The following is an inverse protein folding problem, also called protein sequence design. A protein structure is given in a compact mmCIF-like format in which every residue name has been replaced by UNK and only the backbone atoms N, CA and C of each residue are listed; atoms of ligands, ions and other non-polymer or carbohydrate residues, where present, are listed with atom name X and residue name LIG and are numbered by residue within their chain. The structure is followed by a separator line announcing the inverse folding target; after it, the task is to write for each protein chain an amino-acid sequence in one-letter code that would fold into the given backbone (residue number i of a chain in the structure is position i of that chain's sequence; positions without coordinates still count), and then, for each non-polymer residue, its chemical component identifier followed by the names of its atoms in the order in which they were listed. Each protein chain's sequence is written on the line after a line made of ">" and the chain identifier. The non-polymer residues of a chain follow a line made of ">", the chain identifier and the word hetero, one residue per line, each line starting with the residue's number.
data_IF_835804815359
#
_entry.id   IF_835804815359
#
_cell.length_a   1.000
_cell.length_b   1.000
_cell.length_c   1.000
_cell.angle_alpha   90.00
_cell.angle_beta   90.00
_cell.angle_gamma   90.00
#
_symmetry.space_group_name_H-M   'P 1'
#
loop_
_entity.id
_entity.type
_entity.pdbx_description
1 polymer ?
#
# COMPACT_ATOMS: atom_id res chain seq x y z
N UNK A 1 10.96 13.33 41.48
CA UNK A 1 11.22 12.98 40.17
C UNK A 1 10.69 11.53 40.11
N UNK A 2 10.23 11.49 38.75
CA UNK A 2 9.28 9.69 38.31
C UNK A 2 10.45 8.97 37.80
N UNK A 3 9.93 7.70 38.36
CA UNK A 3 10.91 6.84 38.15
C UNK A 3 10.09 6.25 36.71
N UNK A 4 11.08 5.88 34.91
CA UNK A 4 10.51 5.80 33.83
C UNK A 4 11.26 4.43 33.60
N UNK A 5 12.75 4.44 33.72
CA UNK A 5 13.25 3.33 32.87
C UNK A 5 14.08 2.69 34.19
N UNK A 6 14.20 1.72 33.66
CA UNK A 6 14.78 0.68 34.13
C UNK A 6 16.20 0.76 34.78
N UNK A 7 16.93 1.73 34.17
CA UNK A 7 18.24 2.15 34.25
C UNK A 7 18.28 2.93 35.62
N UNK A 8 16.96 3.68 35.23
CA UNK A 8 16.86 4.67 36.52
C UNK A 8 17.23 3.78 37.64
N UNK A 9 16.45 3.03 37.62
CA UNK A 9 16.18 2.09 39.19
C UNK A 9 17.42 1.21 39.50
N UNK A 10 18.11 0.70 38.82
CA UNK A 10 19.96 0.14 38.36
C UNK A 10 20.78 1.54 39.34
N UNK A 11 20.32 2.84 38.72
CA UNK A 11 21.48 4.00 39.05
C UNK A 11 21.31 3.87 40.94
N UNK A 12 19.79 3.98 41.09
CA UNK A 12 19.65 4.38 42.94
C UNK A 12 19.62 3.08 43.32
N UNK A 13 19.83 2.09 43.27
CA UNK A 13 20.71 0.92 43.89
C UNK A 13 21.93 1.25 44.14
N UNK A 14 22.52 1.73 42.73
CA UNK A 14 24.03 2.30 42.77
C UNK A 14 24.32 3.35 43.81
N UNK A 15 23.84 4.08 43.88
CA UNK A 15 24.09 5.36 44.48
C UNK A 15 23.83 5.70 45.60
N UNK A 16 22.79 5.00 45.96
CA UNK A 16 21.82 4.77 48.06
C UNK A 16 22.58 3.42 48.54
N UNK A 17 22.55 2.29 48.00
CA UNK A 17 22.76 1.41 48.23
C UNK A 17 24.19 0.73 48.32
N UNK A 18 25.20 1.29 46.97
CA UNK A 18 25.94 1.09 46.77
C UNK A 18 26.49 -0.09 45.73
N UNK A 19 25.27 -0.69 45.39
CA UNK A 19 25.87 -1.74 44.60
C UNK A 19 26.30 -1.81 43.31
N UNK A 20 27.23 -3.20 43.30
CA UNK A 20 28.09 -3.19 42.41
C UNK A 20 27.54 -3.53 40.67
N UNK A 21 27.98 -3.72 40.11
CA UNK A 21 27.29 -4.00 38.47
C UNK A 21 26.79 -5.07 38.33
N UNK A 22 27.05 -6.31 39.14
CA UNK A 22 26.23 -7.67 39.02
C UNK A 22 24.89 -7.41 39.94
N UNK A 23 24.95 -7.03 41.17
CA UNK A 23 24.34 -7.14 41.99
C UNK A 23 22.82 -6.41 41.45
N UNK A 24 23.25 -5.35 40.74
CA UNK A 24 22.31 -4.34 40.00
C UNK A 24 21.87 -4.85 38.78
N UNK A 25 22.70 -6.27 37.96
CA UNK A 25 21.87 -6.86 37.20
C UNK A 25 21.28 -7.54 37.66
N UNK A 26 21.45 -8.13 38.38
CA UNK A 26 20.08 -9.68 39.00
C UNK A 26 19.03 -8.81 39.29
N UNK A 27 19.50 -7.43 40.48
CA UNK A 27 17.90 -6.46 40.10
C UNK A 27 16.80 -6.14 38.59
N UNK A 28 17.69 -5.75 37.65
CA UNK A 28 17.36 -5.54 36.19
C UNK A 28 16.54 -7.17 35.73
N UNK A 29 17.32 -8.23 36.13
CA UNK A 29 17.09 -9.82 35.49
C UNK A 29 15.83 -9.81 36.20
N UNK A 30 15.25 -9.72 37.76
CA UNK A 30 14.43 -9.82 38.46
C UNK A 30 13.16 -9.18 38.10
N UNK A 31 13.48 -7.63 37.93
CA UNK A 31 12.33 -6.78 36.90
C UNK A 31 11.51 -7.29 35.47
N UNK A 32 12.76 -7.80 34.93
CA UNK A 32 12.41 -8.42 33.51
C UNK A 32 11.80 -9.57 33.15
N UNK A 33 12.05 -10.76 34.75
CA UNK A 33 11.47 -11.98 34.47
C UNK A 33 10.32 -11.88 35.68
N UNK A 34 9.93 -10.99 36.21
CA UNK A 34 8.66 -10.41 37.38
C UNK A 34 8.72 -11.80 38.65
N UNK A 35 10.41 -12.37 38.66
CA UNK A 35 10.29 -13.33 39.62
C UNK A 35 10.48 -12.44 41.37
N UNK A 36 9.40 -13.12 42.25
CA UNK A 36 9.06 -11.86 43.49
C UNK A 36 10.03 -12.59 44.46
N UNK A 37 10.63 -14.14 44.16
CA UNK A 37 11.68 -14.90 45.05
C UNK A 37 12.53 -13.74 45.61
N UNK A 38 13.21 -13.56 43.99
CA UNK A 38 14.60 -12.59 43.64
C UNK A 38 14.48 -11.30 43.80
N UNK A 39 13.15 -10.47 43.85
CA UNK A 39 12.86 -9.02 44.75
C UNK A 39 13.04 -9.07 45.67
N UNK A 40 12.30 -10.14 46.60
CA UNK A 40 12.96 -9.85 48.02
C UNK A 40 13.70 -9.85 48.04
N UNK A 41 14.98 -10.59 48.23
CA UNK A 41 16.32 -10.95 48.40
C UNK A 41 17.09 -9.45 47.62
N UNK A 42 16.89 -9.34 46.88
CA UNK A 42 17.36 -8.08 46.59
C UNK A 42 16.88 -6.77 47.62
N UNK A 43 15.81 -6.52 47.98
CA UNK A 43 14.73 -5.34 48.26
C UNK A 43 15.42 -5.44 49.91
N UNK A 44 15.92 -6.80 50.61
CA UNK A 44 16.56 -6.97 51.64
C UNK A 44 17.81 -6.42 51.80
N UNK A 45 18.82 -7.10 50.64
CA UNK A 45 20.00 -6.36 50.44
C UNK A 45 20.27 -4.58 50.35
N UNK A 46 19.03 -4.52 49.06
CA UNK A 46 19.23 -2.59 48.83
C UNK A 46 19.01 -1.59 50.71
N UNK A 47 18.19 -2.27 51.30
CA UNK A 47 17.99 -1.57 52.74
C UNK A 47 18.97 -1.81 53.46
N UNK A 48 19.62 -3.09 53.81
CA UNK A 48 20.59 -3.37 54.72
C UNK A 48 22.36 -2.23 54.42
N UNK A 49 22.17 -2.28 53.44
CA UNK A 49 23.64 -1.54 52.41
C UNK A 49 23.07 -0.22 52.74
N UNK A 50 21.70 0.44 52.14
CA UNK A 50 21.61 1.61 52.06
C UNK A 50 21.66 2.15 53.71
N UNK A 51 21.14 1.51 55.13
CA UNK A 51 21.45 1.86 56.12
C UNK A 51 23.09 1.99 56.08
N UNK A 52 23.67 0.75 56.36
CA UNK A 52 24.95 0.79 56.37
C UNK A 52 25.94 1.76 55.86
N UNK A 53 25.39 2.47 53.91
CA UNK A 53 26.51 3.61 53.61
C UNK A 53 25.45 4.58 54.64
N UNK A 54 24.76 5.04 55.24
CA UNK A 54 24.23 6.00 56.21
C UNK A 54 23.45 7.47 55.15
N UNK A 55 23.18 7.06 53.67
CA UNK A 55 22.97 7.91 53.16
C UNK A 55 21.52 8.48 53.09
N UNK A 56 20.70 7.32 53.56
CA UNK A 56 19.03 7.33 53.81
C UNK A 56 19.06 6.30 55.22
N UNK A 57 17.74 6.92 55.66
CA UNK A 57 17.01 5.91 57.04
C UNK A 57 16.75 4.42 56.50
N UNK A 58 16.69 3.51 57.03
CA UNK A 58 15.56 2.66 56.82
C UNK A 58 14.52 2.66 56.17
N UNK A 59 13.66 3.37 56.94
CA UNK A 59 12.25 4.13 56.34
C UNK A 59 12.34 4.38 55.05
N UNK A 60 13.32 5.66 54.59
CA UNK A 60 13.30 6.34 53.30
C UNK A 60 13.78 4.92 52.83
N UNK A 61 14.73 4.14 52.81
CA UNK A 61 15.12 2.85 51.82
C UNK A 61 13.94 2.13 51.53
N UNK A 62 13.00 1.40 52.51
CA UNK A 62 12.25 0.96 52.65
C UNK A 62 10.65 1.39 51.53
N UNK A 63 10.77 2.98 51.54
CA UNK A 63 9.91 3.70 50.80
C UNK A 63 10.62 4.06 49.06
N UNK A 64 11.70 4.17 49.06
CA UNK A 64 12.41 4.01 47.71
C UNK A 64 12.33 3.03 47.54
N UNK A 65 12.61 1.71 47.98
CA UNK A 65 12.41 0.22 47.42
C UNK A 65 10.74 0.22 46.76
N UNK A 66 10.08 0.66 47.73
CA UNK A 66 8.62 0.38 47.21
C UNK A 66 7.81 1.18 45.93
N UNK A 67 8.90 2.60 45.85
CA UNK A 67 8.74 3.29 44.23
C UNK A 67 9.56 2.68 43.03
N UNK A 68 10.66 1.37 43.41
CA UNK A 68 11.03 0.59 42.15
C UNK A 68 10.06 -0.27 41.98
N UNK A 69 9.13 -1.35 43.21
CA UNK A 69 8.64 -2.47 42.69
C UNK A 69 7.29 -1.87 42.35
N UNK A 70 6.34 -0.79 42.37
CA UNK A 70 5.77 0.47 41.86
C UNK A 70 5.65 0.70 40.07
N UNK A 71 7.05 0.79 40.17
CA UNK A 71 8.08 1.15 38.52
C UNK A 71 8.12 0.25 37.82
N UNK A 72 8.37 -0.98 38.12
CA UNK A 72 8.49 -2.19 37.48
C UNK A 72 7.54 -3.19 36.81
N UNK A 73 6.30 -2.54 37.20
CA UNK A 73 5.31 -2.99 36.13
C UNK A 73 5.44 -2.63 34.73
N UNK A 74 5.74 -1.62 34.79
CA UNK A 74 5.60 -0.47 33.72
C UNK A 74 6.63 -0.51 33.01
N UNK A 75 8.00 -0.54 33.33
CA UNK A 75 9.36 0.04 33.85
C UNK A 75 10.05 -0.35 32.18
N UNK A 76 10.40 0.93 31.07
CA UNK A 76 10.91 0.75 30.07
C UNK A 76 12.46 0.75 29.94
N UNK A 77 13.07 -0.18 29.05
CA UNK A 77 14.48 -0.21 28.90
C UNK A 77 14.68 1.31 27.89
N UNK A 78 15.66 2.02 28.60
CA UNK A 78 15.73 3.35 27.75
C UNK A 78 16.49 3.25 26.49
N UNK A 79 17.24 2.86 26.15
CA UNK A 79 17.90 2.55 24.79
C UNK A 79 16.83 2.26 23.99
N UNK A 80 15.80 1.13 24.32
CA UNK A 80 14.81 1.02 23.50
C UNK A 80 13.94 2.54 22.88
N UNK A 81 13.63 2.36 23.72
CA UNK A 81 13.01 4.24 24.36
C UNK A 81 13.45 5.29 23.08
N UNK A 82 14.95 5.01 23.46
CA UNK A 82 15.52 6.35 22.46
C UNK A 82 15.48 6.15 21.47
N UNK A 83 16.23 4.87 21.01
CA UNK A 83 16.07 3.87 19.55
C UNK A 83 14.34 4.67 18.85
N UNK A 84 13.36 4.04 19.44
CA UNK A 84 11.49 4.76 19.08
C UNK A 84 11.40 6.08 18.63
N UNK A 85 12.53 6.84 19.93
CA UNK A 85 12.19 8.87 19.65
C UNK A 85 12.88 8.65 18.80
N UNK A 86 14.16 8.19 18.54
CA UNK A 86 15.11 8.65 17.44
C UNK A 86 14.18 8.54 15.55
N UNK A 87 13.47 7.21 15.85
CA UNK A 87 12.96 6.78 14.63
C UNK A 87 11.80 7.57 14.08
N UNK A 88 11.22 8.07 15.35
CA UNK A 88 10.06 8.64 15.26
C UNK A 88 10.10 10.08 15.17
N UNK A 89 11.08 10.91 15.33
CA UNK A 89 11.83 12.09 15.44
C UNK A 89 12.07 11.78 13.17
N UNK A 90 13.10 11.52 13.19
CA UNK A 90 13.13 10.74 11.57
C UNK A 90 12.11 10.92 10.41
N UNK A 91 11.31 9.81 11.05
CA UNK A 91 9.85 10.13 10.53
C UNK A 91 9.04 11.52 10.45
N UNK A 92 8.90 11.86 11.31
CA UNK A 92 8.37 13.01 11.65
C UNK A 92 9.13 13.98 10.64
N UNK A 93 10.42 14.38 11.08
CA UNK A 93 11.42 15.08 10.00
C UNK A 93 11.19 14.41 8.43
N UNK A 94 11.10 13.67 7.68
CA UNK A 94 10.74 13.52 6.45
C UNK A 94 9.42 14.05 5.97
N UNK A 95 7.96 13.10 6.99
CA UNK A 95 6.98 14.10 6.68
C UNK A 95 6.88 15.97 6.41
N UNK A 96 7.76 16.33 7.45
CA UNK A 96 7.69 18.08 7.55
C UNK A 96 8.22 18.38 6.11
N UNK A 97 9.88 18.09 5.71
CA UNK A 97 10.46 18.68 4.77
C UNK A 97 10.36 17.63 3.51
N UNK A 98 10.12 16.32 3.51
CA UNK A 98 9.98 16.18 2.06
C UNK A 98 8.73 14.84 2.00
N UNK A 99 7.50 15.64 2.36
CA UNK A 99 6.28 15.05 2.20
C UNK A 99 6.09 14.11 1.17
N UNK A 100 6.16 14.75 -0.40
CA UNK A 100 5.70 13.72 -1.22
C UNK A 100 6.61 12.48 -1.36
N UNK A 101 7.65 12.28 -0.81
CA UNK A 101 8.65 10.90 -0.99
C UNK A 101 7.97 10.13 0.48
N UNK A 102 8.02 10.99 1.37
CA UNK A 102 7.08 10.53 3.11
C UNK A 102 5.57 9.65 2.57
N UNK A 103 4.85 10.02 1.99
CA UNK A 103 3.58 9.76 1.69
C UNK A 103 4.04 8.63 0.45
N UNK A 104 4.38 9.18 -0.34
CA UNK A 104 5.18 7.89 -1.72
C UNK A 104 5.41 6.69 -1.11
N UNK A 105 6.47 6.67 -0.34
CA UNK A 105 6.81 5.51 0.60
C UNK A 105 5.65 4.94 1.74
N UNK A 106 5.58 5.72 1.84
CA UNK A 106 4.26 4.94 3.26
C UNK A 106 3.07 4.03 2.87
N UNK A 107 2.76 4.67 1.79
CA UNK A 107 1.46 3.89 0.52
C UNK A 107 2.06 2.69 0.22
N UNK A 108 3.45 2.79 -0.84
CA UNK A 108 3.73 1.62 -1.09
C UNK A 108 4.35 1.03 0.07
N UNK A 109 4.97 1.10 1.54
CA UNK A 109 4.54 -0.18 2.48
C UNK A 109 3.83 -0.43 2.89
N UNK A 110 3.09 0.30 3.09
CA UNK A 110 1.16 -0.05 3.48
C UNK A 110 0.43 -0.94 2.93
N UNK A 111 1.18 -1.63 1.42
CA UNK A 111 0.72 -2.72 0.42
C UNK A 111 0.86 -3.83 1.51
N UNK A 112 0.27 -4.50 1.89
CA UNK A 112 0.19 -6.37 2.57
C UNK A 112 0.32 -5.99 3.91
N UNK A 113 0.21 -5.14 4.50
CA UNK A 113 -0.44 -5.20 6.10
C UNK A 113 -1.73 -5.50 6.36
N UNK A 114 -2.26 -5.71 7.19
CA UNK A 114 -3.52 -6.75 7.91
C UNK A 114 -4.98 -5.50 7.06
N UNK A 115 -4.16 -4.82 7.54
CA UNK A 115 -5.96 -3.46 6.97
C UNK A 115 -5.38 -2.75 6.08
N UNK A 116 -4.65 -2.81 5.13
CA UNK A 116 -4.52 -2.14 3.77
C UNK A 116 -5.08 -1.17 3.57
N UNK A 117 -6.56 -1.35 2.99
CA UNK A 117 -7.72 -0.07 2.49
C UNK A 117 -7.94 0.96 3.80
N UNK A 118 -7.77 0.21 4.67
CA UNK A 118 -8.01 1.65 5.53
C UNK A 118 -6.89 2.25 5.81
N UNK A 119 -5.77 1.67 6.00
CA UNK A 119 -4.16 2.48 6.30
C UNK A 119 -4.34 3.42 5.00
N UNK A 120 -4.26 2.80 3.79
CA UNK A 120 -4.11 3.46 2.18
C UNK A 120 -5.28 4.48 2.17
N UNK A 121 -6.24 4.89 2.89
CA UNK A 121 -7.60 5.18 2.97
C UNK A 121 -6.49 6.92 3.93
N UNK A 122 -6.13 6.32 4.75
CA UNK A 122 -5.94 7.23 6.16
C UNK A 122 -4.74 8.07 5.37
N UNK A 123 -3.85 7.47 5.00
CA UNK A 123 -2.27 8.25 4.56
C UNK A 123 -2.94 8.81 3.21
N UNK A 124 -4.10 8.49 2.28
CA UNK A 124 -4.43 9.35 1.45
C UNK A 124 -4.97 10.91 1.56
N UNK A 125 -5.84 10.34 2.78
CA UNK A 125 -6.87 12.07 3.18
C UNK A 125 -6.02 12.73 4.19
N UNK A 126 -4.71 12.02 4.82
CA UNK A 126 -3.49 12.56 5.35
C UNK A 126 -2.48 13.47 4.34
N UNK A 127 -2.74 12.71 3.30
CA UNK A 127 -1.24 13.64 2.39
C UNK A 127 -2.12 14.97 2.05
N UNK A 128 -3.70 14.73 1.38
CA UNK A 128 -4.84 15.82 0.94
C UNK A 128 -5.07 16.86 2.07
N UNK A 129 -4.73 16.94 3.12
CA UNK A 129 -5.02 17.76 4.26
C UNK A 129 -4.05 18.28 4.49
N UNK A 130 -2.51 18.12 3.42
CA UNK A 130 -1.35 18.86 3.28
C UNK A 130 -1.56 19.07 2.51
N UNK A 131 -2.44 19.03 1.49
CA UNK A 131 -2.01 19.97 -0.25
C UNK A 131 -1.89 18.83 -1.28
N UNK A 132 -1.13 17.65 -0.96
CA UNK A 132 -0.58 16.50 -1.62
C UNK A 132 -1.89 15.91 -2.44
N UNK A 133 -2.43 16.02 -3.46
CA UNK A 133 -3.12 14.99 -4.07
C UNK A 133 -2.44 13.43 -4.58
N UNK A 134 -3.19 12.69 -4.39
CA UNK A 134 -2.54 11.02 -4.46
C UNK A 134 -3.16 10.99 -6.45
N UNK A 135 -2.74 10.39 -7.32
CA UNK A 135 -2.98 9.97 -9.08
C UNK A 135 -3.70 8.88 -8.56
N UNK A 136 -4.60 8.80 -9.20
CA UNK A 136 -4.75 7.56 -9.81
C UNK A 136 -3.85 6.54 -10.77
N UNK A 137 -4.20 5.31 -10.69
CA UNK A 137 -3.39 4.28 -11.60
C UNK A 137 -3.55 4.91 -13.63
N UNK A 138 -2.15 4.68 -14.16
CA UNK A 138 -2.15 5.72 -15.10
C UNK A 138 -1.43 4.64 -16.58
N UNK A 139 -1.95 3.69 -17.41
CA UNK A 139 -1.39 3.09 -18.46
C UNK A 139 -0.22 3.30 -18.67
N UNK A 140 -0.12 5.04 -19.41
CA UNK A 140 0.32 5.90 -19.52
C UNK A 140 1.89 6.08 -18.70
N UNK A 141 1.94 5.76 -17.72
CA UNK A 141 3.13 5.94 -16.57
C UNK A 141 3.47 4.20 -16.59
N UNK A 142 2.81 3.33 -16.25
CA UNK A 142 3.19 1.72 -16.60
C UNK A 142 3.84 1.43 -14.83
N UNK A 143 3.72 2.29 -13.91
CA UNK A 143 4.33 1.95 -12.58
C UNK A 143 3.30 0.93 -12.29
N UNK A 144 4.54 -0.48 -11.75
CA UNK A 144 3.79 -1.37 -11.11
C UNK A 144 3.29 -1.03 -9.61
N UNK A 145 4.02 -0.38 -8.61
CA UNK A 145 3.20 0.03 -7.32
C UNK A 145 3.37 1.44 -7.30
N UNK A 146 3.11 2.05 -6.13
CA UNK A 146 3.07 2.96 -5.72
C UNK A 146 4.35 4.13 -5.70
N UNK A 147 4.39 4.84 -6.96
CA UNK A 147 5.58 5.81 -7.65
C UNK A 147 5.04 7.38 -7.09
N UNK A 148 6.04 7.97 -7.03
CA UNK A 148 6.54 9.49 -7.20
C UNK A 148 6.38 10.16 -8.46
N UNK A 149 5.58 10.50 -8.99
CA UNK A 149 5.46 11.02 -10.45
C UNK A 149 4.88 12.49 -10.45
N UNK A 150 5.65 13.38 -11.08
CA UNK A 150 5.29 14.58 -11.29
C UNK A 150 5.10 15.41 -10.15
N UNK A 151 5.71 14.55 -8.76
CA UNK A 151 5.75 15.60 -7.59
C UNK A 151 4.16 14.91 -6.86
N UNK A 152 3.74 13.58 -7.05
CA UNK A 152 2.60 13.66 -6.76
C UNK A 152 2.74 11.70 -6.63
N UNK A 153 2.54 11.17 -5.47
CA UNK A 153 2.10 9.86 -5.33
C UNK A 153 1.13 9.30 -6.11
N UNK A 154 1.42 8.49 -7.19
CA UNK A 154 0.40 7.60 -8.14
C UNK A 154 0.00 6.53 -7.37
N UNK A 155 -0.89 6.10 -7.88
CA UNK A 155 -1.52 4.39 -7.59
C UNK A 155 -0.60 3.90 -8.36
N UNK A 156 0.39 2.30 -8.28
CA UNK A 156 0.18 1.46 -9.69
C UNK A 156 -0.74 0.66 -9.74
N UNK A 157 -0.73 0.05 -10.99
CA UNK A 157 -1.57 -0.65 -12.00
C UNK A 157 -1.66 -2.01 -10.75
N UNK A 158 -0.60 -3.12 -9.78
CA UNK A 158 -0.90 -3.90 -9.22
C UNK A 158 -1.46 -3.63 -8.04
N UNK A 159 -1.72 -2.36 -7.33
CA UNK A 159 -2.73 -1.81 -6.27
C UNK A 159 -4.39 -1.29 -6.66
N UNK A 160 -4.46 -2.09 -7.64
CA UNK A 160 -6.02 -2.47 -8.44
C UNK A 160 -6.21 -3.43 -8.06
N UNK A 161 -7.88 -3.53 -7.57
CA UNK A 161 -8.00 -5.44 -6.99
C UNK A 161 -8.31 -5.84 -7.85
N UNK A 162 -7.39 -7.36 -8.41
CA UNK A 162 -7.74 -7.87 -9.25
C UNK A 162 -6.49 -7.94 -10.26
N UNK A 163 -5.74 -6.61 -9.98
CA UNK A 163 -4.45 -6.79 -11.02
C UNK A 163 -3.17 -7.12 -10.42
N UNK A 164 -2.94 -8.33 -10.62
CA UNK A 164 -1.98 -8.84 -9.70
C UNK A 164 -0.57 -8.89 -10.75
N UNK A 165 0.84 -8.58 -10.25
CA UNK A 165 2.06 -8.51 -11.03
C UNK A 165 2.38 -9.42 -11.99
N UNK A 166 1.92 -10.84 -12.03
CA UNK A 166 1.68 -11.78 -13.18
C UNK A 166 1.04 -11.01 -14.07
N UNK A 167 -0.15 -10.48 -14.46
CA UNK A 167 -1.03 -10.00 -15.06
C UNK A 167 -0.44 -8.65 -15.60
N UNK A 168 0.15 -7.30 -14.29
CA UNK A 168 0.90 -6.78 -14.78
C UNK A 168 2.08 -6.53 -16.27
N UNK A 169 2.51 -7.73 -15.69
CA UNK A 169 4.32 -8.12 -16.31
C UNK A 169 3.79 -8.62 -17.83
N UNK A 170 2.91 -9.42 -17.80
CA UNK A 170 1.99 -10.27 -19.16
C UNK A 170 1.47 -8.78 -19.95
N UNK A 171 1.25 -7.62 -19.12
CA UNK A 171 0.22 -6.43 -20.38
C UNK A 171 1.49 -5.76 -20.46
N UNK A 172 1.95 -4.95 -19.54
CA UNK A 172 3.51 -4.74 -20.34
C UNK A 172 4.53 -5.47 -21.25
N UNK A 173 4.57 -6.64 -20.82
CA UNK A 173 5.80 -7.34 -21.99
C UNK A 173 4.81 -7.38 -23.47
N UNK A 174 3.83 -7.39 -23.24
CA UNK A 174 2.79 -7.24 -24.97
C UNK A 174 3.22 -5.79 -25.03
N UNK A 175 2.73 -4.95 -24.80
CA UNK A 175 3.07 -3.43 -25.17
C UNK A 175 3.99 -3.35 -25.75
N UNK A 176 4.75 -3.79 -24.82
CA UNK A 176 6.27 -3.47 -25.46
C UNK A 176 6.76 -4.27 -26.71
N UNK A 177 6.40 -6.16 -26.65
CA UNK A 177 6.61 -6.50 -28.11
C UNK A 177 5.90 -5.72 -29.34
N UNK A 178 4.93 -5.54 -29.67
CA UNK A 178 4.07 -4.54 -30.51
C UNK A 178 4.14 -3.65 -30.38
N UNK A 179 4.87 -2.36 -29.70
CA UNK A 179 5.39 -1.21 -29.76
C UNK A 179 4.20 -0.28 -29.54
N UNK A 180 3.35 -0.99 -28.48
CA UNK A 180 1.82 -0.26 -28.17
C UNK A 180 2.04 0.78 -26.98
N UNK A 181 2.08 2.02 -27.73
CA UNK A 181 1.90 3.67 -26.61
C UNK A 181 1.32 3.50 -26.32
N UNK A 182 0.23 3.83 -25.45
CA UNK A 182 -0.82 4.65 -25.17
C UNK A 182 -1.03 5.92 -25.23
N UNK A 183 -0.25 7.19 -25.55
CA UNK A 183 -0.26 8.21 -26.14
C UNK A 183 -0.26 8.20 -27.43
N UNK A 184 -0.15 7.32 -28.42
CA UNK A 184 0.06 7.43 -30.02
C UNK A 184 -1.45 6.44 -30.35
N UNK A 185 -1.92 5.86 -29.29
CA UNK A 185 -3.01 4.70 -30.24
C UNK A 185 -4.25 5.45 -29.46
N UNK A 186 -4.83 5.19 -30.16
CA UNK A 186 -6.37 5.43 -29.49
C UNK A 186 -7.36 4.35 -29.13
N UNK A 187 -8.70 4.78 -28.38
CA UNK A 187 -9.00 3.67 -27.40
C UNK A 187 -9.35 2.46 -28.10
N UNK A 188 -10.15 2.61 -29.48
CA UNK A 188 -10.51 1.00 -30.13
C UNK A 188 -9.33 0.32 -30.32
N UNK A 189 -7.90 1.26 -31.13
CA UNK A 189 -6.96 0.50 -31.34
C UNK A 189 -6.29 -0.26 -29.99
N UNK A 190 -6.52 0.55 -28.80
CA UNK A 190 -5.68 -0.57 -27.55
C UNK A 190 -6.44 -0.93 -27.07
N UNK A 191 -7.40 -0.98 -26.97
CA UNK A 191 -8.67 -1.85 -26.76
C UNK A 191 -8.28 -3.32 -27.52
N UNK A 192 -8.59 -3.29 -28.66
CA UNK A 192 -8.35 -4.51 -29.33
C UNK A 192 -6.82 -5.38 -28.95
N UNK A 193 -6.06 -4.37 -29.13
CA UNK A 193 -4.08 -4.92 -28.87
C UNK A 193 -4.14 -5.45 -27.50
N UNK A 194 -4.82 -4.93 -26.64
CA UNK A 194 -4.82 -4.80 -24.96
C UNK A 194 -5.39 -5.66 -24.32
N UNK A 195 -6.32 -5.98 -24.99
CA UNK A 195 -7.80 -6.55 -24.24
C UNK A 195 -7.68 -7.78 -23.83
N UNK A 196 -7.56 -8.39 -25.25
CA UNK A 196 -7.35 -10.15 -25.04
C UNK A 196 -6.02 -10.95 -24.68
N UNK A 197 -5.22 -9.95 -24.38
CA UNK A 197 -4.10 -10.14 -23.01
C UNK A 197 -4.07 -10.23 -21.91
N UNK A 198 -5.21 -9.45 -21.57
CA UNK A 198 -5.85 -9.14 -19.91
C UNK A 198 -6.50 -9.83 -19.24
N UNK A 199 -7.20 -10.58 -18.68
CA UNK A 199 -8.18 -10.95 -18.19
C UNK A 199 -9.69 -10.34 -17.65
N UNK A 200 -10.35 -10.22 -17.95
CA UNK A 200 -11.92 -10.21 -17.35
C UNK A 200 -12.16 -9.46 -16.95
N UNK A 201 -11.77 -10.15 -15.21
CA UNK A 201 -11.30 -9.00 -14.24
C UNK A 201 -10.65 -8.09 -14.11
N UNK A 202 -9.10 -8.18 -14.53
CA UNK A 202 -8.32 -7.44 -14.18
C UNK A 202 -8.28 -6.60 -15.25
N UNK A 203 -9.04 -5.91 -16.09
CA UNK A 203 -8.85 -5.28 -17.14
C UNK A 203 -10.89 -4.22 -17.18
N UNK A 204 -11.60 -4.98 -16.72
CA UNK A 204 -12.97 -3.88 -16.00
C UNK A 204 -12.51 -3.19 -14.83
N UNK A 205 -11.20 -4.07 -13.46
CA UNK A 205 -11.04 -2.96 -12.52
C UNK A 205 -10.22 -1.98 -13.00
N UNK A 206 -9.58 -2.65 -13.97
CA UNK A 206 -8.41 -0.96 -14.65
C UNK A 206 -9.20 0.19 -15.37
N UNK A 207 -10.70 -0.13 -16.14
CA UNK A 207 -11.23 1.32 -16.43
C UNK A 207 -11.70 1.81 -15.12
N UNK A 208 -12.38 0.72 -14.34
CA UNK A 208 -13.19 1.29 -12.93
C UNK A 208 -12.20 2.38 -12.29
N UNK A 209 -10.89 1.97 -12.28
CA UNK A 209 -9.76 2.43 -11.67
C UNK A 209 -9.60 3.60 -12.29
N UNK A 210 -9.62 4.22 -13.44
CA UNK A 210 -9.06 5.23 -14.09
C UNK A 210 -8.24 5.07 -14.69
N UNK A 211 -7.64 3.71 -15.01
CA UNK A 211 -5.66 3.50 -15.55
C UNK A 211 -6.03 4.06 -16.94
N UNK A 212 -6.94 4.16 -17.29
CA UNK A 212 -6.88 4.22 -18.95
C UNK A 212 -7.53 5.82 -18.98
N UNK A 213 -8.72 6.59 -18.60
CA UNK A 213 -8.72 8.11 -18.27
C UNK A 213 -7.47 8.82 -19.50
N UNK A 214 -6.44 8.59 -19.88
CA UNK A 214 -5.83 9.07 -20.72
C UNK A 214 -6.71 9.41 -22.26
N UNK A 215 -7.41 8.27 -22.65
CA UNK A 215 -8.18 8.12 -23.75
C UNK A 215 -9.73 9.37 -23.97
N UNK A 216 -9.50 9.55 -22.89
CA UNK A 216 -10.63 11.00 -22.42
C UNK A 216 -11.74 10.28 -22.60
N UNK A 217 -12.14 9.22 -22.83
CA UNK A 217 -13.51 8.37 -22.86
C UNK A 217 -14.41 8.19 -21.63
N UNK A 218 -15.68 8.32 -20.83
CA UNK A 218 -16.50 7.70 -20.21
C UNK A 218 -15.69 6.36 -19.36
N UNK A 219 -15.21 6.21 -18.22
CA UNK A 219 -15.33 4.46 -17.84
C UNK A 219 -16.50 4.00 -18.10
N UNK A 220 -17.82 4.50 -18.24
CA UNK A 220 -19.19 3.74 -18.55
C UNK A 220 -19.15 3.15 -19.70
N UNK A 221 -18.57 4.10 -20.71
CA UNK A 221 -18.32 3.67 -22.32
C UNK A 221 -17.14 3.13 -22.64
N UNK A 222 -16.68 2.95 -21.87
CA UNK A 222 -14.79 1.96 -22.06
C UNK A 222 -15.52 0.52 -21.86
N UNK A 223 -16.39 0.56 -20.59
CA UNK A 223 -16.76 -0.74 -19.61
C UNK A 223 -18.02 -1.38 -20.97
N UNK A 224 -18.72 -0.92 -21.50
CA UNK A 224 -19.97 -1.13 -22.73
C UNK A 224 -18.96 -1.15 -24.07
N UNK A 225 -18.14 -0.70 -24.28
CA UNK A 225 -17.30 -1.42 -25.32
C UNK A 225 -16.08 -2.73 -25.28
N UNK A 226 -15.91 -2.41 -23.99
CA UNK A 226 -15.27 -3.84 -23.70
C UNK A 226 -16.30 -4.98 -23.10
N UNK A 227 -17.12 -4.88 -22.53
CA UNK A 227 -18.17 -5.67 -22.83
C UNK A 227 -18.78 -6.49 -24.29
N UNK A 228 -18.65 -5.66 -25.33
CA UNK A 228 -18.92 -6.43 -26.61
C UNK A 228 -17.59 -7.14 -27.10
N UNK A 229 -16.33 -6.47 -26.65
CA UNK A 229 -14.94 -7.04 -27.89
C UNK A 229 -14.49 -8.31 -26.60
N UNK A 230 -14.93 -8.49 -25.38
CA UNK A 230 -14.81 -9.82 -24.60
C UNK A 230 -15.22 -10.93 -25.37
N UNK A 231 -16.15 -10.39 -25.79
CA UNK A 231 -17.55 -11.94 -26.09
C UNK A 231 -16.80 -12.14 -27.78
N UNK A 232 -16.04 -11.66 -28.37
CA UNK A 232 -15.07 -11.86 -29.79
C UNK A 232 -14.12 -12.58 -29.40
N UNK A 233 -13.93 -13.83 -30.37
CA UNK A 233 -13.25 -14.94 -30.58
C UNK A 233 -11.95 -14.30 -31.43
N UNK A 234 -10.94 -15.21 -30.78
CA UNK A 234 -9.45 -14.86 -31.39
C UNK A 234 -9.32 -14.51 -33.03
N UNK A 235 -10.29 -15.22 -33.55
CA UNK A 235 -10.49 -15.01 -34.96
C UNK A 235 -10.48 -13.74 -35.51
N UNK A 236 -12.26 -13.29 -34.86
CA UNK A 236 -12.48 -11.86 -34.47
C UNK A 236 -11.63 -10.85 -34.48
N UNK A 237 -11.03 -11.19 -33.08
CA UNK A 237 -9.88 -10.01 -32.95
C UNK A 237 -9.24 -9.75 -34.10
N UNK A 238 -8.16 -11.12 -34.40
CA UNK A 238 -7.12 -10.71 -35.16
C UNK A 238 -7.44 -10.21 -36.32
N UNK A 239 -8.96 -10.91 -37.22
CA UNK A 239 -9.45 -10.23 -38.51
C UNK A 239 -9.50 -8.29 -38.19
N UNK A 240 -9.97 -8.23 -36.97
CA UNK A 240 -10.32 -6.78 -36.61
C UNK A 240 -9.17 -5.92 -36.20
N UNK A 241 -8.11 -6.64 -35.86
CA UNK A 241 -6.85 -5.99 -35.30
C UNK A 241 -6.12 -5.36 -37.25
N UNK A 242 -6.28 -6.43 -38.05
CA UNK A 242 -5.81 -6.87 -39.20
C UNK A 242 -6.65 -5.49 -40.18
N UNK A 243 -7.57 -5.45 -40.34
CA UNK A 243 -8.36 -4.29 -40.32
C UNK A 243 -8.69 -2.77 -40.12
N UNK A 244 -8.08 -2.75 -39.04
CA UNK A 244 -7.69 -1.27 -38.50
C UNK A 244 -6.55 -0.86 -38.74
N UNK A 245 -5.56 -1.70 -39.01
CA UNK A 245 -4.14 -1.41 -39.55
C UNK A 245 -4.40 -1.38 -40.58
N UNK A 246 -4.81 -1.68 -41.42
CA UNK A 246 -4.59 -1.52 -43.16
C UNK A 246 -5.72 -0.03 -43.70
N UNK A 247 -6.88 0.19 -42.22
CA UNK A 247 -7.49 1.43 -42.57
C UNK A 247 -7.63 1.74 -41.14
N UNK A 248 -6.80 3.00 -40.50
CA UNK A 248 -6.84 3.56 -39.53
C UNK A 248 -8.39 4.05 -38.75
N UNK A 249 -8.99 4.65 -40.07
CA UNK A 249 -10.16 5.92 -39.97
C UNK A 249 -11.05 4.88 -39.67
N UNK A 250 -11.26 3.81 -39.99
CA UNK A 250 -12.79 3.26 -40.00
C UNK A 250 -13.07 2.84 -38.79
N UNK A 251 -11.64 1.95 -38.06
CA UNK A 251 -12.53 1.83 -36.53
C UNK A 251 -12.19 2.58 -35.23
N UNK A 252 -13.25 3.72 -35.44
CA UNK A 252 -13.66 4.46 -34.62
C UNK A 252 -14.29 4.42 -33.57
N UNK A 253 -14.66 5.30 -32.26
CA UNK A 253 -15.33 4.34 -31.02
C UNK A 253 -16.76 4.76 -31.70
N UNK A 254 -17.45 5.57 -32.81
CA UNK A 254 -18.82 5.20 -33.36
C UNK A 254 -19.06 4.05 -34.15
N UNK A 255 -17.95 3.48 -34.40
CA UNK A 255 -18.12 2.32 -35.12
C UNK A 255 -18.05 0.99 -34.13
N UNK A 256 -16.90 1.29 -33.25
CA UNK A 256 -17.42 0.02 -31.92
C UNK A 256 -19.04 0.40 -31.56
N UNK A 257 -19.79 1.78 -31.15
CA UNK A 257 -20.70 1.71 -30.56
C UNK A 257 -21.97 0.87 -31.71
N UNK A 258 -21.95 1.54 -32.90
CA UNK A 258 -22.52 0.72 -33.84
C UNK A 258 -22.23 -0.88 -34.27
N UNK A 259 -21.04 -1.17 -34.01
CA UNK A 259 -20.80 -2.87 -33.98
C UNK A 259 -21.51 -3.31 -32.65
N UNK A 260 -21.70 -3.08 -31.86
CA UNK A 260 -22.53 -3.20 -30.51
C UNK A 260 -23.78 -3.31 -30.77
N UNK A 261 -24.11 -2.14 -31.36
CA UNK A 261 -25.76 -2.20 -31.92
C UNK A 261 -26.36 -3.25 -32.60
N UNK A 262 -25.48 -3.23 -34.02
CA UNK A 262 -25.55 -4.43 -34.74
C UNK A 262 -25.61 -5.63 -34.07
N UNK A 263 -25.10 -5.46 -33.06
CA UNK A 263 -24.57 -7.21 -32.79
C UNK A 263 -25.58 -7.92 -31.54
N UNK A 264 -26.88 -7.17 -31.28
CA UNK A 264 -27.73 -6.88 -30.35
C UNK A 264 -29.14 -7.60 -31.13
N UNK A 265 -28.96 -8.84 -30.39
CA UNK A 265 -30.70 -9.23 -30.59
C UNK A 265 -32.04 -8.03 -30.54
N UNK A 266 -32.47 -7.40 -31.11
CA UNK A 266 -33.27 -6.19 -30.05
C UNK A 266 -34.90 -6.69 -29.21
N UNK A 267 -35.21 -8.00 -30.37
CA UNK A 267 -35.89 -8.98 -29.17
C UNK A 267 -35.75 -9.38 -28.45
N UNK A 268 -34.82 -9.67 -27.72
CA UNK A 268 -34.42 -10.95 -26.66
C UNK A 268 -33.16 -10.30 -25.76
N UNK A 269 -32.82 -9.12 -25.99
CA UNK A 269 -31.68 -8.47 -25.48
C UNK A 269 -30.57 -8.96 -24.87
N UNK A 270 -29.82 -9.62 -25.94
CA UNK A 270 -28.71 -10.57 -25.67
C UNK A 270 -28.40 -10.44 -26.68
N UNK A 271 -26.67 -10.49 -27.03
CA UNK A 271 -26.05 -10.59 -27.96
C UNK A 271 -26.44 -11.63 -29.15
N UNK A 272 -26.45 -11.33 -30.01
CA UNK A 272 -26.27 -12.31 -31.34
C UNK A 272 -25.48 -13.13 -31.20
N UNK A 273 -26.10 -14.57 -31.76
CA UNK A 273 -24.85 -15.73 -31.87
C UNK A 273 -23.98 -15.57 -32.50
N UNK A 274 -22.35 -15.60 -32.26
CA UNK A 274 -21.02 -15.45 -32.95
C UNK A 274 -21.13 -15.59 -34.67
N UNK A 275 -21.48 -16.74 -35.03
CA UNK A 275 -21.60 -17.32 -36.51
C UNK A 275 -21.99 -15.92 -37.68
N UNK A 276 -23.44 -15.32 -36.59
CA UNK A 276 -24.14 -14.48 -37.30
C UNK A 276 -23.70 -12.98 -37.46
N UNK A 277 -22.71 -12.59 -36.40
CA UNK A 277 -22.07 -11.42 -36.00
C UNK A 277 -21.02 -10.61 -37.09
N UNK A 278 -20.15 -11.76 -36.68
CA UNK A 278 -18.94 -11.23 -38.30
C UNK A 278 -19.88 -10.78 -39.86
N UNK A 279 -20.19 -11.20 -40.42
CA UNK A 279 -21.39 -10.61 -41.72
C UNK A 279 -21.42 -9.17 -40.86
N UNK A 280 -22.58 -9.42 -40.44
CA UNK A 280 -23.02 -8.02 -40.09
C UNK A 280 -22.14 -6.58 -39.82
N UNK A 281 -21.04 -7.13 -38.72
CA UNK A 281 -19.42 -6.27 -38.55
C UNK A 281 -18.87 -5.89 -40.18
N UNK A 282 -18.70 -7.71 -41.12
CA UNK A 282 -18.02 -6.61 -42.19
C UNK A 282 -18.52 -5.70 -42.89
N UNK A 283 -19.98 -5.99 -43.03
CA UNK A 283 -20.57 -4.57 -43.93
C UNK A 283 -21.24 -3.93 -43.54
N UNK A 284 -21.20 -3.39 -41.68
CA UNK A 284 -21.12 -2.14 -41.35
C UNK A 284 -19.54 -1.80 -41.41
N UNK A 285 -18.33 -2.13 -41.99
CA UNK A 285 -17.09 -1.65 -42.04
C UNK A 285 -16.82 -1.44 -43.11
N UNK A 286 -17.60 -1.66 -44.08
CA UNK A 286 -17.86 -1.68 -45.78
C UNK A 286 -18.32 0.01 -45.87
N UNK A 287 -19.09 -0.55 -45.42
CA UNK A 287 -20.30 1.15 -45.89
C UNK A 287 -19.64 2.29 -45.35
#
# INVERSE_FOLDING_TARGET
>A
GILVFQEQAILITQEIAGFNLQEADILRKAIGKKKASVMAEVKKSFIEKSEANGIVTREEAEEIFSWIEKSQRYSFNKSHSVSYAYNSYMTAYAKAHFPHEFFTSYLKHAVGKPDTFIEVQELVNNAKIMGINTMPPSIVHMNEEFELIEQHPRYGLTNVKGVGSSVFRKMINHMESESIDPKECDWPCFLLLVSPKVNKRAFESLILAGAFDCFKISRSKMQHHYGIIKEFSKREISWLIDYKTNNPDKITEDCIQAMIDASQDKDKNRPIFRKARMPIIVDLLRA
#
